data_IF_314147611009
#
_entry.id   IF_314147611009
#
_cell.length_a   1.000
_cell.length_b   1.000
_cell.length_c   1.000
_cell.angle_alpha   90.00
_cell.angle_beta   90.00
_cell.angle_gamma   90.00
#
_symmetry.space_group_name_H-M   'P 1'
#
loop_
_entity.id
_entity.type
_entity.pdbx_description
1 polymer ?
#
# COMPACT_ATOMS: atom_id res chain seq x y z
N UNK A 1 -23.24 -8.30 18.69
CA UNK A 1 -22.76 -7.82 17.77
C UNK A 1 -22.62 -6.23 17.80
N UNK A 2 -21.85 -5.65 17.15
CA UNK A 2 -21.46 -4.22 16.91
C UNK A 2 -23.20 -3.58 15.85
N UNK A 3 -23.69 -2.61 15.75
CA UNK A 3 -24.21 -1.75 14.96
C UNK A 3 -23.49 -0.91 14.37
N UNK A 4 -23.46 -1.05 12.52
CA UNK A 4 -22.22 -0.65 11.87
C UNK A 4 -23.28 0.74 11.26
N UNK A 5 -23.14 1.72 11.20
CA UNK A 5 -23.48 2.73 9.92
C UNK A 5 -22.67 3.25 8.42
N UNK A 6 -23.42 2.63 7.86
CA UNK A 6 -22.06 2.86 6.45
C UNK A 6 -22.78 4.18 5.46
N UNK A 7 -21.26 5.05 5.77
CA UNK A 7 -21.13 6.26 4.82
C UNK A 7 -20.28 5.70 3.58
N UNK A 8 -21.40 6.09 2.27
CA UNK A 8 -20.69 5.96 1.25
C UNK A 8 -20.56 7.41 0.47
N UNK A 9 -19.70 7.54 0.20
CA UNK A 9 -18.96 9.05 -0.42
C UNK A 9 -18.35 9.11 -1.55
N UNK A 10 -18.49 10.02 -2.39
CA UNK A 10 -17.32 10.15 -3.59
C UNK A 10 -15.55 10.06 -2.90
N UNK A 11 -14.54 9.55 -3.58
CA UNK A 11 -13.27 9.16 -3.34
C UNK A 11 -12.47 10.33 -2.86
N UNK A 12 -12.66 11.55 -3.15
CA UNK A 12 -12.69 13.01 -2.81
C UNK A 12 -12.92 12.99 -1.52
N UNK A 13 -14.33 12.60 -1.53
CA UNK A 13 -15.00 13.00 0.37
C UNK A 13 -13.88 11.85 0.94
N UNK A 14 -14.05 10.86 0.83
CA UNK A 14 -13.37 9.84 1.61
C UNK A 14 -11.88 10.22 1.77
N UNK A 15 -10.99 11.12 0.92
CA UNK A 15 -9.51 11.20 1.44
C UNK A 15 -9.64 12.58 2.19
N UNK A 16 -10.75 13.35 2.08
CA UNK A 16 -10.86 14.27 2.83
C UNK A 16 -11.29 13.94 4.92
N UNK A 17 -12.32 12.92 4.81
CA UNK A 17 -12.64 12.25 5.63
C UNK A 17 -11.31 11.66 6.21
N UNK A 18 -10.80 10.77 5.50
CA UNK A 18 -9.95 10.35 6.30
C UNK A 18 -8.23 10.88 6.71
N UNK A 19 -8.13 12.22 5.82
CA UNK A 19 -7.02 12.71 6.25
C UNK A 19 -7.45 13.35 8.00
N UNK A 20 -9.09 13.76 8.17
CA UNK A 20 -9.50 14.64 8.95
C UNK A 20 -9.78 13.90 10.00
N UNK A 21 -9.54 12.78 10.04
CA UNK A 21 -10.01 11.56 11.06
C UNK A 21 -11.60 11.52 11.17
N UNK A 22 -12.69 11.87 10.41
CA UNK A 22 -13.99 12.31 10.36
C UNK A 22 -14.32 10.53 10.52
N UNK A 23 -14.03 9.03 10.85
CA UNK A 23 -14.18 7.94 10.67
C UNK A 23 -14.06 7.02 11.18
N UNK A 24 -15.06 6.13 12.12
CA UNK A 24 -14.46 5.20 13.31
C UNK A 24 -13.24 4.15 12.04
N UNK A 25 -14.22 3.42 11.13
CA UNK A 25 -13.74 2.40 10.41
C UNK A 25 -13.45 3.02 9.14
N UNK A 26 -12.57 2.84 8.26
CA UNK A 26 -12.27 3.28 6.77
C UNK A 26 -11.91 2.15 6.02
N UNK A 27 -12.30 1.93 4.83
CA UNK A 27 -11.66 0.93 3.88
C UNK A 27 -10.51 1.59 2.62
N UNK A 28 -9.82 1.44 3.03
CA UNK A 28 -9.13 2.06 2.22
C UNK A 28 -7.91 0.89 1.03
N UNK A 29 -7.47 1.38 0.06
CA UNK A 29 -6.91 0.64 -1.23
C UNK A 29 -5.34 1.61 -1.67
N UNK A 30 -4.28 0.22 -1.81
CA UNK A 30 -3.03 1.43 -1.62
C UNK A 30 -2.45 0.29 -3.08
N UNK A 31 -1.86 0.98 -3.80
CA UNK A 31 -1.39 0.24 -4.86
C UNK A 31 0.09 0.61 -5.01
N UNK A 32 1.29 -0.64 -4.57
CA UNK A 32 2.75 0.37 -4.64
C UNK A 32 3.04 0.44 -6.00
N UNK A 33 3.94 1.81 -5.37
CA UNK A 33 4.76 2.79 -6.49
C UNK A 33 5.98 2.08 -7.34
N UNK A 34 6.59 1.16 -6.68
CA UNK A 34 7.75 0.43 -7.10
C UNK A 34 7.54 -0.80 -6.00
N UNK A 35 8.13 -1.81 -6.72
CA UNK A 35 8.18 -3.27 -6.49
C UNK A 35 9.85 -3.48 -5.49
N UNK A 36 9.21 -2.73 -4.38
CA UNK A 36 9.84 -2.88 -2.41
C UNK A 36 8.82 -2.38 -1.68
N UNK A 37 9.19 -3.49 -0.54
CA UNK A 37 8.50 -3.16 0.72
C UNK A 37 8.25 -2.00 1.40
N UNK A 38 8.81 -1.23 1.19
CA UNK A 38 8.90 0.74 1.56
C UNK A 38 7.32 1.02 0.91
N UNK A 39 7.39 0.82 -0.29
CA UNK A 39 5.98 1.65 -0.32
C UNK A 39 4.73 0.97 0.03
N UNK A 40 4.51 0.10 0.91
CA UNK A 40 3.65 -0.46 1.69
C UNK A 40 4.04 0.64 3.16
N UNK A 41 4.92 -0.51 3.54
CA UNK A 41 5.45 -0.20 5.29
C UNK A 41 5.13 0.80 5.52
N UNK A 42 5.84 2.38 4.77
CA UNK A 42 6.11 3.60 5.23
C UNK A 42 4.60 4.34 4.97
N UNK A 43 3.34 3.43 5.02
CA UNK A 43 2.25 3.95 5.35
C UNK A 43 2.07 4.18 7.11
N UNK A 44 2.37 3.37 7.26
CA UNK A 44 2.00 3.43 8.84
C UNK A 44 3.06 3.80 10.15
N UNK A 45 4.08 3.96 9.56
CA UNK A 45 4.95 4.82 10.73
C UNK A 45 4.43 6.03 10.95
N UNK A 46 4.79 6.59 12.32
CA UNK A 46 4.44 7.22 13.22
C UNK A 46 4.13 9.15 12.71
N UNK A 47 4.99 9.20 11.85
CA UNK A 47 5.03 10.28 11.12
C UNK A 47 4.86 10.38 9.59
N UNK A 48 4.05 9.40 8.97
CA UNK A 48 3.21 9.33 7.79
C UNK A 48 2.33 10.03 7.56
N UNK A 49 2.40 10.71 6.46
CA UNK A 49 1.07 11.30 6.06
C UNK A 49 -0.35 10.98 5.32
N UNK A 50 0.52 8.96 5.55
CA UNK A 50 -1.03 8.11 4.69
C UNK A 50 -1.38 7.30 6.21
N UNK A 51 -0.74 7.52 8.01
CA UNK A 51 -0.93 6.97 8.80
C UNK A 51 -2.28 7.67 9.07
N UNK A 52 -3.34 6.88 8.20
CA UNK A 52 -4.85 7.72 8.62
C UNK A 52 -5.36 7.56 10.11
N UNK A 53 -4.71 6.09 10.82
CA UNK A 53 -5.20 5.32 11.56
C UNK A 53 -4.65 5.83 12.79
N UNK A 54 -3.61 6.69 12.28
CA UNK A 54 -2.73 7.56 14.07
C UNK A 54 -1.83 6.35 14.88
N UNK A 55 -1.52 4.82 13.88
CA UNK A 55 -0.72 4.30 14.35
C UNK A 55 0.64 4.74 15.12
N UNK A 56 1.09 4.25 16.10
CA UNK A 56 2.11 5.01 17.07
C UNK A 56 2.83 3.78 17.62
N UNK A 57 3.89 3.38 17.30
CA UNK A 57 4.39 2.37 17.72
C UNK A 57 5.66 2.35 17.14
N UNK A 58 7.05 2.47 18.40
CA UNK A 58 7.95 2.17 18.19
C UNK A 58 8.49 1.71 17.66
N UNK A 59 8.30 0.01 18.12
CA UNK A 59 8.67 -0.78 17.44
C UNK A 59 8.35 -1.18 16.14
N UNK A 60 7.45 -0.94 15.34
CA UNK A 60 6.71 -0.70 14.11
C UNK A 60 8.12 0.95 13.25
N UNK A 61 8.18 1.54 13.92
CA UNK A 61 9.33 2.47 13.39
C UNK A 61 10.83 2.26 13.77
N UNK A 62 11.48 1.53 14.45
CA UNK A 62 12.38 0.89 14.68
C UNK A 62 12.78 -0.06 13.51
N UNK A 63 11.78 -0.96 13.24
CA UNK A 63 11.86 -1.59 12.54
C UNK A 63 11.97 -1.24 10.60
N UNK A 64 11.13 -1.02 10.62
CA UNK A 64 10.70 0.17 9.27
C UNK A 64 11.91 1.01 8.71
N UNK A 65 12.76 1.27 9.80
CA UNK A 65 13.63 2.70 9.59
C UNK A 65 15.00 1.64 9.49
N UNK A 66 15.11 0.35 10.22
CA UNK A 66 16.29 -0.37 9.83
C UNK A 66 16.35 -1.30 9.11
N UNK A 67 14.63 -1.94 8.27
CA UNK A 67 14.99 -2.50 6.85
C UNK A 67 15.43 -1.10 5.43
N UNK A 68 14.99 0.29 5.76
CA UNK A 68 15.27 0.79 4.09
C UNK A 68 16.62 1.79 4.80
N UNK A 69 17.35 1.83 5.70
CA UNK A 69 19.01 2.43 5.74
C UNK A 69 19.84 1.23 6.33
N UNK A 70 19.74 0.64 7.33
CA UNK A 70 20.79 -0.43 7.51
C UNK A 70 20.81 -1.78 7.22
N UNK A 71 19.94 -2.65 6.94
CA UNK A 71 19.91 -3.65 5.70
C UNK A 71 19.08 -3.53 4.87
N UNK A 72 18.97 -1.81 4.02
CA UNK A 72 18.19 -1.96 2.43
C UNK A 72 18.87 -2.72 1.58
N UNK A 73 20.59 -3.18 1.76
CA UNK A 73 21.44 -4.23 0.70
C UNK A 73 20.92 -5.32 1.02
N UNK A 74 20.48 -5.83 2.09
CA UNK A 74 20.26 -6.70 2.26
C UNK A 74 18.81 -7.51 2.00
N UNK A 75 18.55 -7.89 1.20
CA UNK A 75 16.79 -8.85 1.07
C UNK A 75 16.43 -9.40 2.39
N UNK A 76 17.22 -10.00 2.60
CA UNK A 76 16.92 -11.39 3.72
C UNK A 76 16.40 -10.33 5.20
N UNK A 77 17.69 -9.49 5.68
CA UNK A 77 17.83 -8.57 6.63
C UNK A 77 16.38 -8.03 6.79
N UNK A 78 16.22 -6.96 5.60
CA UNK A 78 14.77 -6.21 5.15
C UNK A 78 13.77 -6.55 5.41
N UNK A 79 13.81 -8.04 4.77
CA UNK A 79 12.73 -8.69 5.03
C UNK A 79 12.14 -9.56 6.52
N UNK A 80 13.07 -9.62 7.31
CA UNK A 80 12.91 -10.11 8.48
C UNK A 80 12.34 -8.57 9.48
N UNK A 81 12.92 -7.48 9.27
CA UNK A 81 12.72 -6.04 9.75
C UNK A 81 11.19 -5.53 9.69
N UNK A 82 11.03 -6.31 8.23
CA UNK A 82 9.20 -6.02 7.41
C UNK A 82 8.94 -6.57 8.65
N UNK A 83 8.59 -7.97 8.60
CA UNK A 83 8.23 -8.88 9.24
C UNK A 83 7.58 -8.64 10.70
N UNK A 84 8.69 -8.04 11.45
CA UNK A 84 8.86 -7.34 12.88
C UNK A 84 7.91 -6.09 12.89
N UNK A 85 8.05 -5.08 11.40
CA UNK A 85 6.97 -3.80 11.75
C UNK A 85 5.38 -4.88 11.66
N UNK A 86 5.01 -5.58 10.78
CA UNK A 86 4.18 -6.02 10.42
C UNK A 86 3.37 -7.07 11.45
N UNK A 87 4.22 -7.69 12.25
CA UNK A 87 3.91 -7.87 13.64
C UNK A 87 3.29 -7.07 14.50
N UNK A 88 4.37 -5.86 14.70
CA UNK A 88 3.95 -4.82 15.51
C UNK A 88 2.04 -4.55 15.03
N UNK A 89 2.74 -3.74 13.71
CA UNK A 89 1.38 -3.47 13.50
C UNK A 89 -0.10 -4.18 14.13
N UNK A 90 -0.02 -5.69 13.18
CA UNK A 90 -0.79 -6.63 13.57
C UNK A 90 -1.45 -6.60 14.92
N UNK A 91 -0.03 -6.78 15.86
CA UNK A 91 -0.54 -7.00 17.83
C UNK A 91 -1.62 -5.17 18.11
N UNK A 92 -1.22 -4.50 17.86
CA UNK A 92 -2.16 -3.14 18.22
C UNK A 92 -3.65 -3.17 17.40
N UNK A 93 -3.71 -4.18 16.46
CA UNK A 93 -4.94 -4.04 15.82
C UNK A 93 -5.19 -2.40 15.14
N UNK A 94 -4.45 -2.07 14.55
CA UNK A 94 -4.31 -0.61 14.07
C UNK A 94 -4.66 -0.72 12.24
N UNK A 95 -4.53 -2.03 12.20
CA UNK A 95 -5.05 -2.25 10.57
C UNK A 95 -5.26 -3.57 10.41
N UNK A 96 -6.12 -3.85 9.51
CA UNK A 96 -6.58 -5.44 9.20
C UNK A 96 -7.07 -5.77 7.51
N UNK A 97 -5.54 -6.32 6.84
CA UNK A 97 -6.03 -6.64 5.82
C UNK A 97 -6.77 -7.30 4.87
N UNK A 98 -7.78 -6.76 4.10
CA UNK A 98 -8.71 -7.52 3.88
C UNK A 98 -8.93 -8.17 2.94
N UNK A 99 -7.96 -8.17 1.49
CA UNK A 99 -8.05 -8.74 0.08
C UNK A 99 -6.54 -8.11 -0.61
N UNK A 100 -6.42 -8.78 -1.66
CA UNK A 100 -5.25 -8.19 -2.92
C UNK A 100 -6.71 -7.97 -3.48
N UNK A 101 -6.52 -7.29 -4.60
CA UNK A 101 -7.28 -6.16 -6.14
C UNK A 101 -6.50 -7.12 -6.99
N UNK A 102 -7.17 -7.81 -7.91
CA UNK A 102 -6.57 -7.76 -8.98
C UNK A 102 -6.78 -7.32 -10.60
N UNK A 103 -6.36 -6.74 -11.19
CA UNK A 103 -6.41 -5.67 -12.19
C UNK A 103 -6.64 -6.67 -13.69
N UNK A 104 -7.91 -6.83 -14.14
CA UNK A 104 -8.01 -7.45 -15.42
C UNK A 104 -7.88 -6.54 -16.78
N UNK A 105 -7.01 -6.75 -18.03
CA UNK A 105 -7.20 -5.61 -18.35
C UNK A 105 -7.38 -6.48 -20.26
N UNK A 106 -7.79 -5.76 -21.10
CA UNK A 106 -8.19 -6.55 -22.41
C UNK A 106 -7.50 -5.87 -23.51
N UNK A 107 -6.47 -6.90 -23.99
CA UNK A 107 -5.38 -6.55 -25.13
C UNK A 107 -5.90 -6.47 -26.72
N UNK A 108 -5.94 -6.04 -27.60
CA UNK A 108 -6.24 -6.25 -28.78
C UNK A 108 -4.80 -6.69 -28.99
N UNK A 109 -4.76 -8.27 -29.59
CA UNK A 109 -3.57 -8.92 -30.62
C UNK A 109 -2.93 -8.49 -31.35
N UNK A 110 -3.30 -7.04 -32.14
CA UNK A 110 -2.28 -6.62 -33.21
C UNK A 110 -1.41 -5.46 -32.13
N UNK A 111 -1.69 -4.85 -31.02
CA UNK A 111 -0.91 -4.47 -30.05
C UNK A 111 -0.19 -5.04 -29.83
N UNK A 112 1.58 -4.76 -30.37
CA UNK A 112 2.58 -5.54 -29.27
C UNK A 112 3.41 -4.30 -28.67
N UNK A 113 4.58 -4.66 -27.74
CA UNK A 113 5.53 -3.97 -27.34
C UNK A 113 4.96 -3.51 -25.84
N UNK A 114 3.69 -3.90 -25.41
CA UNK A 114 3.07 -3.71 -24.11
C UNK A 114 4.07 -4.10 -23.02
N UNK A 115 4.54 -3.05 -21.78
CA UNK A 115 4.97 -4.04 -20.85
C UNK A 115 4.02 -3.55 -19.78
N UNK A 116 3.93 -5.12 -18.76
CA UNK A 116 3.12 -4.97 -17.59
C UNK A 116 4.25 -4.99 -16.82
N UNK A 117 3.33 -3.79 -15.57
CA UNK A 117 4.33 -3.85 -14.34
C UNK A 117 3.07 -4.20 -13.06
N UNK A 118 4.01 -4.66 -12.50
CA UNK A 118 3.30 -5.51 -10.99
C UNK A 118 2.70 -4.05 -10.05
N UNK A 119 3.74 -3.35 -10.09
CA UNK A 119 3.97 -2.13 -9.29
C UNK A 119 3.69 -0.31 -10.56
N UNK A 120 3.45 0.79 -9.91
CA UNK A 120 3.54 2.03 -10.19
C UNK A 120 2.04 2.27 -11.73
N UNK A 121 2.86 2.36 -12.64
CA UNK A 121 1.99 2.18 -14.32
C UNK A 121 2.02 1.05 -14.39
N UNK A 122 0.63 0.23 -14.31
CA UNK A 122 0.23 -0.79 -14.77
C UNK A 122 0.47 -1.60 -16.43
N UNK A 123 0.59 -0.63 -17.26
CA UNK A 123 1.06 -0.81 -18.55
C UNK A 123 2.08 0.38 -19.22
N UNK A 124 3.06 0.03 -19.35
CA UNK A 124 3.58 1.13 -20.06
C UNK A 124 3.75 0.74 -21.42
N UNK A 125 3.77 1.93 -22.23
CA UNK A 125 3.16 2.15 -24.19
C UNK A 125 4.50 2.22 -24.51
N UNK A 126 5.89 2.77 -24.19
CA UNK A 126 7.21 3.53 -24.47
C UNK A 126 7.53 2.49 -25.99
N UNK A 127 6.87 1.32 -26.08
CA UNK A 127 7.51 0.43 -26.85
C UNK A 127 6.22 -0.15 -27.40
N UNK A 128 5.48 0.61 -27.52
CA UNK A 128 3.90 -0.25 -28.02
C UNK A 128 3.64 0.33 -29.85
N UNK A 129 3.34 -0.89 -30.26
CA UNK A 129 3.36 -0.70 -32.04
C UNK A 129 2.11 -1.45 -32.63
N UNK A 130 1.57 -0.93 -33.35
CA UNK A 130 0.40 -1.91 -33.97
C UNK A 130 0.71 -2.82 -35.00
N UNK A 131 0.94 -3.93 -34.67
CA UNK A 131 1.42 -4.98 -36.25
C UNK A 131 -0.12 -4.83 -36.80
N UNK A 132 0.56 -4.95 -38.18
CA UNK A 132 -0.48 -4.90 -39.49
C UNK A 132 -0.83 -6.18 -39.50
#
# INVERSE_FOLDING_TARGET
GLTVEEKFVTFKQRLEDTKNQNFDVALVLWGGDYPEGSTFYGLFTSNSAYNYGKANSSTYDAAYEKAISTDALDPKAAANDYKTAEKALYDEAMYNPIYFRFTKGLQNPSIKGLVRNSTGLSVDFTYAYKDK
#
